data_IF_036567077738
#
_entry.id   IF_036567077738
#
_cell.length_a   1.000
_cell.length_b   1.000
_cell.length_c   1.000
_cell.angle_alpha   90.00
_cell.angle_beta   90.00
_cell.angle_gamma   90.00
#
_symmetry.space_group_name_H-M   'P 1'
#
loop_
_entity.id
_entity.type
_entity.pdbx_description
1 polymer ?
#
# COMPACT_ATOMS: atom_id res chain seq x y z
N UNK A 1 -6.68 -13.47 14.94
CA UNK A 1 -5.99 -12.99 14.14
C UNK A 1 -6.35 -13.16 13.17
N UNK A 2 -7.36 -11.91 11.99
CA UNK A 2 -7.68 -12.36 10.51
C UNK A 2 -6.66 -12.27 9.39
N UNK A 3 -6.79 -13.12 9.12
CA UNK A 3 -5.58 -13.45 8.22
C UNK A 3 -6.09 -11.99 6.32
N UNK A 4 -5.15 -11.67 6.33
CA UNK A 4 -5.10 -10.85 5.17
C UNK A 4 -5.28 -11.42 3.98
N UNK A 5 -5.67 -11.93 3.88
CA UNK A 5 -6.39 -12.38 2.14
C UNK A 5 -7.46 -11.44 1.16
N UNK A 6 -9.08 -11.64 2.25
CA UNK A 6 -9.69 -11.47 1.67
C UNK A 6 -10.81 -11.52 2.63
N UNK A 7 -11.72 -10.01 2.62
CA UNK A 7 -12.84 -9.99 4.15
C UNK A 7 -13.82 -10.68 3.51
N UNK A 8 -14.27 -11.27 2.18
CA UNK A 8 -15.07 -11.69 1.43
C UNK A 8 -15.04 -12.54 -0.11
N UNK A 9 -16.12 -12.80 -0.27
CA UNK A 9 -16.34 -12.92 -1.79
C UNK A 9 -16.71 -11.83 -2.65
N UNK A 10 -16.90 -11.04 -2.21
CA UNK A 10 -16.93 -9.40 -2.85
C UNK A 10 -16.01 -9.08 -3.44
N UNK A 11 -15.64 -8.68 -4.40
CA UNK A 11 -14.31 -8.22 -5.01
C UNK A 11 -14.33 -6.09 -4.71
N UNK A 12 -15.07 -6.20 -4.00
CA UNK A 12 -14.70 -5.06 -3.14
C UNK A 12 -13.74 -5.41 -2.19
N UNK A 13 -13.93 -6.24 -1.34
CA UNK A 13 -12.81 -6.28 -0.37
C UNK A 13 -12.07 -7.30 -0.36
N UNK A 14 -11.91 -7.26 -1.67
CA UNK A 14 -10.36 -7.98 -1.87
C UNK A 14 -9.07 -7.22 -1.74
N UNK A 15 -8.09 -7.53 -1.02
CA UNK A 15 -6.52 -6.41 -0.47
C UNK A 15 -6.39 -5.67 -2.08
N UNK A 16 -6.41 -6.34 -3.12
CA UNK A 16 -5.76 -5.66 -4.73
C UNK A 16 -6.87 -4.43 -5.00
N UNK A 17 -8.14 -4.46 -4.79
CA UNK A 17 -9.30 -4.13 -4.51
C UNK A 17 -8.79 -2.09 -4.12
N UNK A 18 -8.37 -2.72 -2.83
CA UNK A 18 -8.29 -1.42 -1.69
C UNK A 18 -7.22 -0.93 -2.43
N UNK A 19 -6.34 -1.23 -3.04
CA UNK A 19 -4.86 -1.01 -3.12
C UNK A 19 -5.19 0.01 -4.48
N UNK A 20 -6.35 0.17 -4.79
CA UNK A 20 -6.86 1.82 -5.86
C UNK A 20 -6.77 2.85 -5.04
N UNK A 21 -7.30 2.74 -4.49
CA UNK A 21 -7.70 4.14 -3.67
C UNK A 21 -6.75 4.30 -1.96
N UNK A 22 -6.00 3.06 -1.76
CA UNK A 22 -5.36 2.60 -0.37
C UNK A 22 -3.88 2.71 -0.60
N UNK A 23 -3.07 2.87 0.40
CA UNK A 23 -1.99 2.16 0.32
C UNK A 23 -1.61 1.12 1.55
N UNK A 24 -0.81 0.26 1.53
CA UNK A 24 -1.08 -0.75 2.34
C UNK A 24 0.49 -0.43 2.50
N UNK A 25 0.70 0.03 4.52
CA UNK A 25 1.80 -0.38 4.94
C UNK A 25 1.94 -1.30 5.64
N UNK A 26 3.18 -1.93 5.76
CA UNK A 26 3.71 -3.61 6.51
C UNK A 26 5.06 -2.81 6.90
N UNK A 27 4.94 -2.97 8.29
CA UNK A 27 6.14 -2.88 9.07
C UNK A 27 7.04 -3.94 9.69
N UNK A 28 7.95 -4.48 9.28
CA UNK A 28 8.35 -5.76 9.82
C UNK A 28 9.49 -4.88 11.51
N UNK A 29 10.07 -5.72 11.61
CA UNK A 29 11.29 -5.12 13.18
C UNK A 29 11.66 -4.05 13.28
N UNK A 30 12.38 -3.67 11.66
CA UNK A 30 13.34 -2.50 11.67
C UNK A 30 12.67 -1.83 10.49
N UNK A 31 11.96 -2.02 9.88
CA UNK A 31 11.44 -1.15 8.36
C UNK A 31 9.93 -0.92 8.25
N UNK A 32 9.80 0.08 7.36
CA UNK A 32 8.56 0.52 7.07
C UNK A 32 8.40 0.05 5.32
N UNK A 33 7.26 -0.64 5.18
CA UNK A 33 7.54 -1.03 3.81
C UNK A 33 5.70 -0.15 3.31
N UNK A 34 5.47 -0.06 1.92
CA UNK A 34 4.30 0.88 1.04
C UNK A 34 4.04 -0.09 -0.20
N UNK A 35 3.58 -0.91 -0.22
CA UNK A 35 2.38 -1.27 -0.98
C UNK A 35 1.41 -0.32 -2.00
N UNK A 36 1.64 -0.24 -3.29
CA UNK A 36 0.73 0.57 -3.67
C UNK A 36 0.48 0.25 -5.18
N UNK A 37 -0.64 0.68 -5.93
CA UNK A 37 -1.21 0.33 -7.33
C UNK A 37 -0.33 1.35 -7.79
N UNK A 38 0.13 0.65 -8.95
CA UNK A 38 0.87 1.34 -10.04
C UNK A 38 -0.48 1.48 -11.45
N UNK A 39 -0.64 3.18 -11.65
CA UNK A 39 -1.81 3.32 -12.37
C UNK A 39 -1.13 3.20 -14.09
N UNK A 40 -1.73 2.53 -14.67
CA UNK A 40 -1.32 2.49 -16.36
C UNK A 40 -1.00 3.97 -16.63
N UNK A 41 0.56 3.86 -17.55
CA UNK A 41 0.56 5.17 -18.24
C UNK A 41 -0.52 5.57 -19.46
N UNK A 42 -0.59 6.35 -19.77
CA UNK A 42 -1.86 7.37 -21.32
C UNK A 42 -1.59 6.46 -22.08
N UNK A 43 -0.99 5.67 -22.25
CA UNK A 43 -0.65 4.64 -23.67
C UNK A 43 -0.53 3.28 -22.98
N UNK A 44 -0.28 2.65 -22.04
CA UNK A 44 -0.68 1.32 -21.74
C UNK A 44 -2.20 0.72 -20.96
N UNK A 45 -2.51 -0.15 -22.59
CA UNK A 45 -3.61 -1.20 -22.31
C UNK A 45 -2.96 -2.16 -21.19
N UNK A 46 -3.05 -2.30 -20.21
CA UNK A 46 -2.74 -3.29 -18.94
C UNK A 46 -3.98 -4.53 -18.81
N UNK A 47 -3.92 -5.64 -18.80
CA UNK A 47 -5.21 -6.55 -19.24
C UNK A 47 -4.87 -7.00 -17.53
N UNK A 48 -4.25 -6.89 -16.29
CA UNK A 48 -4.16 -6.46 -15.24
C UNK A 48 -3.20 -5.24 -14.15
N UNK A 49 -3.91 -5.07 -13.04
CA UNK A 49 -3.78 -4.63 -12.02
C UNK A 49 -1.92 -4.81 -11.95
N UNK A 50 -1.45 -3.55 -11.72
CA UNK A 50 0.05 -3.90 -11.26
C UNK A 50 0.70 -2.93 -10.16
N UNK A 51 1.59 -3.42 -9.19
CA UNK A 51 1.96 -3.08 -7.91
C UNK A 51 3.35 -2.76 -7.55
N UNK A 52 3.47 -1.64 -6.70
CA UNK A 52 5.11 -1.23 -6.40
C UNK A 52 4.83 -1.22 -5.18
N UNK A 53 6.09 -1.85 -4.84
CA UNK A 53 6.81 -2.35 -3.23
C UNK A 53 7.95 -1.64 -2.92
N UNK A 54 7.72 -0.78 -1.70
CA UNK A 54 8.38 0.35 -1.59
C UNK A 54 9.11 0.17 -0.12
N UNK A 55 10.62 0.32 0.09
CA UNK A 55 11.24 1.05 1.31
C UNK A 55 10.63 2.38 1.91
N UNK A 56 10.54 2.52 3.12
CA UNK A 56 10.36 3.95 3.08
C UNK A 56 11.57 4.37 4.18
N UNK A 57 12.26 5.56 3.60
CA UNK A 57 13.99 5.98 4.01
C UNK A 57 13.81 6.04 5.39
N UNK A 58 12.93 6.73 5.72
CA UNK A 58 12.25 6.98 7.72
C UNK A 58 11.43 6.48 8.18
N UNK A 59 10.78 5.75 9.25
CA UNK A 59 9.95 5.53 9.90
C UNK A 59 9.55 6.92 10.73
N UNK A 60 8.45 7.67 9.58
CA UNK A 60 8.10 9.25 9.91
C UNK A 60 6.58 8.53 10.96
N UNK A 61 5.94 9.70 12.00
CA UNK A 61 4.98 9.50 12.24
C UNK A 61 3.78 9.42 11.87
N UNK A 62 2.76 9.37 11.88
CA UNK A 62 1.43 9.11 10.93
C UNK A 62 0.84 10.77 10.63
N UNK A 63 0.99 11.72 11.59
CA UNK A 63 0.69 13.45 11.28
C UNK A 63 1.54 13.24 9.73
N UNK A 64 2.71 13.00 9.98
CA UNK A 64 4.19 13.83 8.83
C UNK A 64 3.82 12.75 7.68
N UNK A 65 3.64 11.25 7.42
CA UNK A 65 2.77 10.49 6.65
C UNK A 65 1.50 11.68 5.68
N UNK A 66 0.70 11.91 6.51
CA UNK A 66 -0.60 12.34 5.93
C UNK A 66 0.00 13.48 5.67
N UNK A 67 0.85 14.88 6.00
CA UNK A 67 0.84 15.97 5.45
C UNK A 67 1.50 15.86 4.33
N UNK A 68 2.50 14.89 4.13
CA UNK A 68 3.86 15.19 2.97
C UNK A 68 2.72 13.97 1.58
N UNK A 69 1.74 13.37 2.20
CA UNK A 69 0.88 12.77 0.93
C UNK A 69 0.91 11.16 1.44
N UNK A 70 0.05 10.58 0.82
CA UNK A 70 -0.42 9.21 0.74
C UNK A 70 -0.40 8.48 -0.63
N UNK A 71 0.56 7.22 -1.40
CA UNK A 71 1.61 7.33 -0.47
C UNK A 71 2.63 7.97 -0.59
N UNK A 72 3.33 7.64 0.22
CA UNK A 72 4.97 8.51 0.15
C UNK A 72 5.50 9.36 -1.10
N UNK A 73 5.81 10.56 -0.73
CA UNK A 73 6.79 10.59 -2.04
C UNK A 73 7.70 10.18 -2.33
N UNK A 74 8.30 10.19 -3.77
CA UNK A 74 9.56 9.29 -4.36
C UNK A 74 11.02 9.51 -3.94
N UNK A 75 11.27 10.99 -2.94
CA UNK A 75 12.21 11.23 -2.47
C UNK A 75 12.47 10.38 -1.20
N UNK A 76 11.44 10.17 -0.35
CA UNK A 76 11.18 9.43 0.97
C UNK A 76 10.99 7.98 0.79
N UNK A 77 11.05 7.25 -0.47
CA UNK A 77 11.13 6.04 -1.03
C UNK A 77 12.06 5.51 -1.62
N UNK A 78 12.21 4.28 -1.36
CA UNK A 78 13.33 3.31 -2.59
C UNK A 78 12.55 2.23 -2.63
N UNK A 79 12.53 2.01 -4.51
CA UNK A 79 11.72 0.86 -4.85
C UNK A 79 12.21 -0.11 -5.08
N UNK A 80 11.67 -1.30 -4.25
CA UNK A 80 12.33 -2.37 -4.24
C UNK A 80 11.45 -3.43 -5.59
N UNK A 81 10.27 -3.52 -6.04
CA UNK A 81 9.58 -4.14 -7.16
C UNK A 81 8.85 -3.04 -7.71
N UNK A 82 8.86 -2.95 -9.17
CA UNK A 82 8.03 -2.39 -9.85
C UNK A 82 6.76 -3.41 -10.34
N UNK A 83 5.86 -3.28 -11.23
CA UNK A 83 5.35 -3.92 -11.98
C UNK A 83 5.00 -5.37 -11.82
N UNK A 84 4.27 -5.55 -10.37
CA UNK A 84 4.46 -6.45 -9.85
C UNK A 84 3.10 -6.80 -10.36
N UNK A 85 2.51 -8.31 -10.03
CA UNK A 85 0.84 -9.02 -10.73
C UNK A 85 0.67 -9.03 -9.56
N UNK A 86 -0.72 -9.22 -8.78
CA UNK A 86 -0.81 -9.41 -7.06
C UNK A 86 -1.08 -10.47 -7.19
N UNK A 87 -0.70 -11.68 -7.92
CA UNK A 87 -0.63 -13.17 -7.69
C UNK A 87 0.85 -13.35 -7.50
N UNK A 88 1.62 -12.53 -7.75
CA UNK A 88 3.14 -12.44 -7.53
C UNK A 88 3.55 -13.01 -6.12
N UNK A 89 2.38 -11.54 -5.21
CA UNK A 89 2.47 -11.11 -3.64
C UNK A 89 2.00 -12.67 -2.98
N UNK A 90 2.77 -13.52 -2.08
CA UNK A 90 2.92 -14.35 -1.52
C UNK A 90 2.15 -14.28 -0.06
N UNK A 91 1.52 -14.46 0.40
CA UNK A 91 1.25 -13.79 2.20
C UNK A 91 0.99 -15.31 2.60
N UNK A 92 1.58 -14.96 4.27
CA UNK A 92 1.64 -16.21 4.88
C UNK A 92 0.84 -15.63 6.58
N UNK A 93 1.09 -16.05 7.61
CA UNK A 93 0.36 -15.73 8.75
C UNK A 93 1.66 -14.80 8.79
N UNK A 94 2.53 -14.21 8.88
CA UNK A 94 3.44 -13.48 9.50
C UNK A 94 4.54 -12.66 8.30
N UNK A 95 4.22 -13.33 7.60
CA UNK A 95 4.95 -12.86 6.06
C UNK A 95 4.63 -12.48 5.05
N UNK A 96 5.09 -11.74 4.35
CA UNK A 96 4.62 -11.24 2.66
C UNK A 96 6.16 -12.05 1.85
N UNK A 97 5.90 -12.44 0.80
CA UNK A 97 7.63 -12.73 0.07
C UNK A 97 7.07 -12.39 -1.53
N UNK A 98 7.50 -11.96 -2.45
CA UNK A 98 7.88 -11.61 -3.86
C UNK A 98 8.84 -11.33 -4.36
N UNK A 99 9.44 -11.92 -5.85
CA UNK A 99 10.76 -12.55 -6.62
C UNK A 99 11.47 -12.65 -5.34
N UNK A 100 11.49 -13.83 -4.48
CA UNK A 100 12.54 -14.76 -4.21
C UNK A 100 12.63 -13.49 -2.69
N UNK A 101 12.30 -12.26 -2.59
CA UNK A 101 12.71 -11.31 -1.21
C UNK A 101 11.55 -12.01 -0.01
N UNK A 102 11.60 -12.00 1.11
CA UNK A 102 10.63 -12.52 2.29
C UNK A 102 10.96 -11.27 3.19
N UNK A 103 9.59 -10.94 3.65
CA UNK A 103 9.40 -9.86 4.72
C UNK A 103 8.43 -10.47 5.97
N UNK A 104 9.40 -10.06 7.23
CA UNK A 104 8.67 -10.73 8.48
C UNK A 104 7.47 -9.47 9.09
N UNK A 105 6.64 -9.67 8.73
CA UNK A 105 5.24 -8.48 8.75
C UNK A 105 5.00 -8.69 10.30
N UNK A 106 5.35 -7.73 10.93
CA UNK A 106 5.11 -7.71 12.86
C UNK A 106 3.30 -6.55 12.68
N UNK A 107 3.31 -5.78 11.71
CA UNK A 107 1.94 -4.77 11.36
C UNK A 107 1.89 -4.48 9.90
N UNK A 108 0.36 -4.69 9.61
CA UNK A 108 0.16 -4.01 8.26
C UNK A 108 -1.01 -3.15 8.44
N UNK A 109 -1.16 -2.05 7.75
CA UNK A 109 -2.14 -0.99 8.20
C UNK A 109 -2.47 -0.25 6.61
N UNK A 110 -4.00 -0.38 6.33
CA UNK A 110 -4.27 0.83 5.34
C UNK A 110 -4.28 2.18 5.56
N UNK A 111 -3.48 3.10 4.33
CA UNK A 111 -4.21 4.39 4.49
C UNK A 111 -4.59 5.14 3.33
N UNK A 112 -5.60 5.56 2.99
CA UNK A 112 -6.19 6.34 2.22
C UNK A 112 -5.09 7.01 1.03
N UNK A 113 -5.25 7.02 0.25
CA UNK A 113 -4.25 7.98 -0.95
C UNK A 113 -4.62 9.61 -0.81
N UNK A 114 -3.70 10.45 -0.63
CA UNK A 114 -3.47 11.65 -0.54
C UNK A 114 -2.72 12.26 -1.00
N UNK A 115 -2.83 13.86 -1.60
CA UNK A 115 -1.58 14.48 -2.21
C UNK A 115 -1.36 15.50 -0.61
N UNK A 116 0.08 15.79 -0.79
CA UNK A 116 0.73 16.48 -0.13
C UNK A 116 -0.06 17.97 0.43
N UNK A 117 -0.03 18.19 1.30
CA UNK A 117 -0.84 19.49 1.94
C UNK A 117 -2.32 19.22 2.20
N UNK A 118 -2.97 17.83 1.83
CA UNK A 118 -4.83 17.48 1.77
C UNK A 118 -4.59 16.96 3.02
N UNK A 119 -4.77 18.23 4.23
CA UNK A 119 -5.20 17.75 5.43
C UNK A 119 -6.68 18.14 5.76
N UNK A 120 -8.03 17.37 5.49
CA UNK A 120 -8.82 17.49 6.21
C UNK A 120 -10.51 18.37 6.02
N UNK A 121 -10.74 18.22 5.21
CA UNK A 121 -12.47 18.59 5.10
C UNK A 121 -12.99 17.03 5.40
N UNK A 122 -13.86 17.30 7.08
CA UNK A 122 -14.59 16.39 7.54
C UNK A 122 -15.63 16.87 7.09
N UNK A 123 -16.32 15.40 6.99
CA UNK A 123 -17.84 15.30 6.35
C UNK A 123 -18.67 16.01 7.78
N UNK A 124 -19.20 17.16 7.80
CA UNK A 124 -20.21 17.41 8.49
C UNK A 124 -21.11 17.45 8.01
N UNK A 125 -21.98 16.37 8.17
CA UNK A 125 -23.54 15.80 7.74
C UNK A 125 -24.04 16.32 9.35
N UNK A 126 -24.67 17.04 9.27
CA UNK A 126 -25.70 17.06 10.40
C UNK A 126 -26.26 18.09 10.36
N UNK A 127 -27.23 18.77 10.09
CA UNK A 127 -28.66 18.98 9.92
C UNK A 127 -29.78 19.45 8.73
#
# INVERSE_FOLDING_TARGET
MSGIADQGLRSSQWTSARLRSQTLYLETSRERFELKYQPPQEQEERQQDLYQLARCKCALPLATMKKLGVPMPPAEVEVLQSDVAWDEFKWSNLSMAVRGQVFHVVRMHFMANSKPGGGGGGADSSS
#
